data_IF_326056717877
#
_entry.id   IF_326056717877
#
_cell.length_a   1.000
_cell.length_b   1.000
_cell.length_c   1.000
_cell.angle_alpha   90.00
_cell.angle_beta   90.00
_cell.angle_gamma   90.00
#
_symmetry.space_group_name_H-M   'P 1'
#
loop_
_entity.id
_entity.type
_entity.pdbx_description
1 polymer ?
#
# COMPACT_ATOMS: atom_id res chain seq x y z
N UNK A 1 16.02 64.22 8.34
CA UNK A 1 16.69 62.30 7.85
C UNK A 1 16.92 62.89 6.51
N UNK A 2 18.41 62.44 6.10
CA UNK A 2 19.33 62.37 4.93
C UNK A 2 18.47 61.91 4.31
N UNK A 3 18.89 62.15 2.95
CA UNK A 3 18.45 61.56 1.70
C UNK A 3 18.96 60.20 1.68
N UNK A 4 20.11 59.84 2.17
CA UNK A 4 20.93 58.64 2.20
C UNK A 4 20.25 57.59 3.13
N UNK A 5 19.01 57.33 4.37
CA UNK A 5 18.60 57.43 5.22
C UNK A 5 17.12 56.60 4.37
N UNK A 6 16.59 57.34 3.84
CA UNK A 6 15.89 57.01 3.15
C UNK A 6 15.89 56.07 1.74
N UNK A 7 17.14 56.17 0.95
CA UNK A 7 17.25 55.16 -0.02
C UNK A 7 17.94 53.90 0.89
N UNK A 8 18.24 53.51 2.16
CA UNK A 8 18.53 52.32 2.60
C UNK A 8 17.07 51.62 2.86
N UNK A 9 16.24 52.34 3.50
CA UNK A 9 15.05 51.84 4.07
C UNK A 9 14.09 51.39 2.74
N UNK A 10 13.94 52.01 1.56
CA UNK A 10 13.75 51.60 0.42
C UNK A 10 14.26 50.35 -0.24
N UNK A 11 15.65 50.31 -0.29
CA UNK A 11 16.66 49.42 -0.52
C UNK A 11 16.19 47.56 0.28
N UNK A 12 15.67 47.97 1.48
CA UNK A 12 15.58 46.88 2.58
C UNK A 12 14.38 46.22 2.58
N UNK A 13 13.21 47.16 2.19
CA UNK A 13 11.50 46.93 2.01
C UNK A 13 11.58 46.18 0.37
N UNK A 14 12.11 46.61 -0.47
CA UNK A 14 12.28 45.76 -1.92
C UNK A 14 12.91 44.17 -1.57
N UNK A 15 14.05 44.25 -0.60
CA UNK A 15 14.80 42.98 -0.79
C UNK A 15 13.61 42.04 0.18
N UNK A 16 13.09 42.30 1.35
CA UNK A 16 12.07 41.45 1.82
C UNK A 16 11.00 41.40 0.77
N UNK A 17 10.82 42.12 0.32
CA UNK A 17 9.79 41.86 -0.35
C UNK A 17 9.71 41.13 -1.60
N UNK A 18 10.99 40.75 -2.05
CA UNK A 18 11.47 39.95 -3.46
C UNK A 18 11.47 38.62 -2.81
N UNK A 19 12.22 38.21 -1.58
CA UNK A 19 12.31 37.33 -0.43
C UNK A 19 11.24 36.54 -0.36
N UNK A 20 10.06 37.51 0.18
CA UNK A 20 8.60 36.74 0.94
C UNK A 20 7.93 36.38 -0.65
N UNK A 21 7.97 37.17 -1.76
CA UNK A 21 7.76 36.39 -3.22
C UNK A 21 7.64 35.13 -3.92
N UNK A 22 9.22 35.40 -3.48
CA UNK A 22 10.41 34.40 -3.81
C UNK A 22 9.19 32.89 -3.01
N UNK A 23 9.41 32.78 -1.82
CA UNK A 23 9.05 31.95 -1.01
C UNK A 23 7.45 31.40 -0.70
N UNK A 24 6.75 32.69 -1.66
CA UNK A 24 5.49 32.25 -1.82
C UNK A 24 4.98 31.51 -3.12
N UNK A 25 6.23 31.98 -4.17
CA UNK A 25 6.33 31.57 -5.50
C UNK A 25 6.59 29.70 -5.46
N UNK A 26 7.72 29.69 -4.58
CA UNK A 26 8.15 28.23 -4.65
C UNK A 26 6.94 27.11 -3.92
N UNK A 27 6.75 27.85 -2.86
CA UNK A 27 5.41 26.82 -2.49
C UNK A 27 4.27 26.70 -3.48
N UNK A 28 4.44 27.86 -3.98
CA UNK A 28 3.00 27.29 -5.30
C UNK A 28 3.32 26.34 -6.09
N UNK A 29 5.16 26.73 -6.59
CA UNK A 29 5.70 25.98 -7.84
C UNK A 29 6.28 24.61 -7.30
N UNK A 30 5.82 24.50 -5.99
CA UNK A 30 5.98 23.24 -5.62
C UNK A 30 5.45 22.22 -4.33
N UNK A 31 3.94 21.85 -5.03
CA UNK A 31 2.85 21.23 -4.03
C UNK A 31 3.55 19.66 -3.70
N UNK A 32 4.76 19.34 -4.29
CA UNK A 32 4.93 17.81 -3.59
C UNK A 32 5.55 17.99 -1.83
N UNK A 33 5.96 19.45 -1.58
CA UNK A 33 6.21 19.42 0.38
C UNK A 33 5.32 19.22 0.79
N UNK A 34 3.84 19.12 0.69
CA UNK A 34 2.76 18.56 1.84
C UNK A 34 3.48 17.31 2.47
N UNK A 35 3.84 17.44 3.82
CA UNK A 35 4.22 15.96 4.19
C UNK A 35 2.99 14.95 4.28
N UNK A 36 2.80 14.34 3.08
CA UNK A 36 2.03 13.11 2.88
C UNK A 36 1.79 12.26 4.20
N UNK A 37 0.70 12.43 4.96
CA UNK A 37 0.71 11.13 6.58
C UNK A 37 1.41 10.63 6.00
N UNK A 38 2.17 9.49 6.75
CA UNK A 38 2.94 8.63 6.34
C UNK A 38 1.89 7.18 6.54
N UNK A 39 1.33 6.25 5.15
CA UNK A 39 0.42 5.37 5.17
C UNK A 39 0.68 4.70 6.81
N UNK A 40 0.32 4.03 7.16
CA UNK A 40 0.09 3.26 8.46
C UNK A 40 0.89 1.89 8.20
N UNK A 41 1.82 2.01 7.83
CA UNK A 41 2.44 0.32 7.62
C UNK A 41 4.06 0.33 8.93
N UNK A 42 2.98 -0.69 9.42
CA UNK A 42 4.74 -1.19 10.32
C UNK A 42 5.74 -1.81 9.18
N UNK A 43 6.89 -1.50 9.43
CA UNK A 43 7.87 -2.21 8.53
C UNK A 43 9.02 -2.71 9.65
N UNK A 44 9.48 -3.84 9.51
CA UNK A 44 10.48 -4.55 10.16
C UNK A 44 11.83 -4.16 10.42
N UNK A 45 12.33 -4.07 11.48
CA UNK A 45 13.54 -3.73 11.88
C UNK A 45 14.45 -4.01 10.90
N UNK A 46 14.78 -5.11 10.18
CA UNK A 46 15.56 -5.81 9.58
C UNK A 46 14.72 -5.95 8.53
N UNK A 47 15.27 -6.15 7.02
CA UNK A 47 14.93 -6.71 5.63
C UNK A 47 14.85 -8.06 5.59
N UNK A 48 13.68 -8.38 5.87
CA UNK A 48 12.95 -10.07 6.06
C UNK A 48 12.92 -10.12 4.87
N UNK A 49 13.09 -11.54 4.50
CA UNK A 49 12.54 -11.84 3.23
C UNK A 49 10.98 -12.95 3.86
N UNK A 50 10.13 -12.17 3.24
CA UNK A 50 8.87 -12.80 3.13
C UNK A 50 8.48 -14.64 3.38
N UNK A 51 8.29 -15.08 4.42
CA UNK A 51 8.06 -16.63 4.30
C UNK A 51 7.01 -16.89 2.85
N UNK A 52 8.07 -17.95 2.48
CA UNK A 52 7.68 -18.34 1.03
C UNK A 52 6.30 -19.69 1.81
N UNK A 53 5.38 -19.59 1.14
CA UNK A 53 4.31 -20.71 0.77
C UNK A 53 3.79 -21.74 -0.49
N UNK A 54 3.34 -22.61 -0.11
CA UNK A 54 2.12 -23.14 -1.47
C UNK A 54 0.76 -23.66 -1.16
N UNK A 55 -0.28 -22.38 -1.51
CA UNK A 55 -1.47 -22.95 -1.18
C UNK A 55 -1.96 -23.11 -2.66
N UNK A 56 -3.43 -23.95 -2.75
CA UNK A 56 -3.92 -23.72 -3.77
C UNK A 56 -4.99 -22.45 -4.32
N UNK A 57 -5.48 -22.22 -5.32
CA UNK A 57 -6.30 -21.17 -5.82
C UNK A 57 -7.92 -22.08 -5.70
N UNK A 58 -8.66 -20.95 -6.44
CA UNK A 58 -10.07 -21.77 -6.29
C UNK A 58 -9.55 -22.80 -7.46
N UNK A 59 -9.24 -22.32 -8.13
CA UNK A 59 -9.19 -23.77 -9.81
C UNK A 59 -8.37 -24.95 -9.31
N UNK A 60 -7.96 -24.81 -8.04
CA UNK A 60 -6.91 -25.46 -7.31
C UNK A 60 -5.68 -25.90 -8.37
N UNK A 61 -4.75 -24.81 -8.49
CA UNK A 61 -3.42 -24.56 -9.09
C UNK A 61 -3.15 -24.53 -7.92
N UNK A 62 -1.75 -25.14 -7.29
CA UNK A 62 -0.58 -24.60 -6.62
C UNK A 62 -0.23 -23.30 -7.10
N UNK A 63 -0.12 -22.36 -6.37
CA UNK A 63 0.44 -21.28 -5.88
C UNK A 63 1.17 -20.57 -4.53
N UNK A 64 2.84 -20.36 -4.98
CA UNK A 64 3.78 -19.68 -4.58
C UNK A 64 3.88 -18.14 -4.40
N UNK A 65 4.33 -17.89 -3.02
CA UNK A 65 4.52 -16.41 -3.22
C UNK A 65 5.51 -16.06 -3.82
N UNK A 66 6.45 -17.31 -4.38
CA UNK A 66 7.80 -17.01 -5.03
C UNK A 66 7.50 -16.91 -6.41
N UNK A 67 6.36 -17.29 -7.00
CA UNK A 67 5.37 -17.37 -8.39
C UNK A 67 5.43 -15.44 -8.84
N UNK A 68 5.61 -14.66 -7.83
CA UNK A 68 5.33 -13.02 -7.63
C UNK A 68 6.49 -12.19 -7.61
N UNK A 69 7.94 -13.31 -7.61
CA UNK A 69 8.66 -12.10 -7.42
C UNK A 69 8.76 -11.32 -9.48
N UNK A 70 9.28 -10.30 -8.97
CA UNK A 70 9.63 -9.09 -9.84
C UNK A 70 8.02 -8.34 -9.80
N UNK A 71 7.64 -8.23 -8.84
CA UNK A 71 5.78 -7.36 -8.50
C UNK A 71 6.07 -7.18 -7.37
N UNK A 72 5.39 -6.17 -6.94
CA UNK A 72 5.19 -6.10 -5.54
C UNK A 72 3.83 -6.26 -5.17
N UNK A 73 3.73 -6.64 -4.21
CA UNK A 73 2.54 -7.89 -3.70
C UNK A 73 2.03 -7.66 -2.33
N UNK A 74 0.51 -7.44 -2.49
CA UNK A 74 -0.36 -6.88 -1.28
C UNK A 74 -0.97 -8.52 -0.74
N UNK A 75 -0.51 -9.27 -0.11
CA UNK A 75 -1.03 -10.11 0.60
C UNK A 75 -2.10 -9.96 1.80
N UNK A 76 -3.01 -10.16 1.20
CA UNK A 76 -4.25 -9.72 2.20
C UNK A 76 -5.24 -10.82 2.85
N UNK A 77 -4.98 -11.15 4.07
CA UNK A 77 -4.85 -11.91 4.81
C UNK A 77 -7.02 -11.96 5.46
N UNK A 78 -7.88 -12.73 4.49
CA UNK A 78 -8.97 -12.63 5.19
C UNK A 78 -10.12 -13.54 5.61
N UNK A 79 -11.20 -13.26 5.79
CA UNK A 79 -12.11 -14.51 5.96
C UNK A 79 -14.30 -14.09 5.92
N UNK A 80 -14.35 -14.41 5.33
CA UNK A 80 -16.00 -14.30 4.50
C UNK A 80 -17.03 -13.75 5.54
N UNK A 81 -16.93 -14.38 7.17
CA UNK A 81 -16.96 -13.56 8.38
C UNK A 81 -16.73 -12.15 9.28
N UNK A 82 -15.06 -11.87 8.18
CA UNK A 82 -14.77 -10.57 8.72
C UNK A 82 -14.99 -9.25 8.23
N UNK A 83 -16.53 -8.75 8.53
CA UNK A 83 -16.95 -7.71 8.01
C UNK A 83 -16.17 -6.68 7.75
N UNK A 84 -15.03 -5.84 8.33
CA UNK A 84 -14.06 -5.32 8.04
C UNK A 84 -13.37 -5.38 6.91
N UNK A 85 -13.13 -6.74 6.70
CA UNK A 85 -12.26 -7.37 5.67
C UNK A 85 -13.07 -7.06 3.91
N UNK A 86 -14.64 -7.27 4.28
CA UNK A 86 -15.37 -6.76 3.42
C UNK A 86 -15.45 -5.26 2.99
N UNK A 87 -15.46 -4.94 3.61
CA UNK A 87 -15.34 -3.16 3.27
C UNK A 87 -14.01 -2.85 2.54
N UNK A 88 -12.95 -3.08 2.61
CA UNK A 88 -11.85 -3.15 2.11
C UNK A 88 -11.13 -3.44 0.51
N UNK A 89 -12.33 -4.72 0.22
CA UNK A 89 -12.55 -5.79 -0.94
C UNK A 89 -12.32 -4.65 -2.09
N UNK A 90 -13.69 -3.94 -1.81
CA UNK A 90 -13.80 -3.39 -3.47
C UNK A 90 -12.29 -2.25 -3.69
N UNK A 91 -12.18 -1.64 -2.68
CA UNK A 91 -10.70 -0.95 -2.51
C UNK A 91 -9.33 -1.27 -3.50
N UNK A 92 -9.12 -2.74 -2.90
CA UNK A 92 -8.29 -3.46 -2.98
C UNK A 92 -8.14 -4.38 -4.63
N UNK A 93 -9.28 -4.74 -5.28
CA UNK A 93 -9.98 -4.84 -6.56
C UNK A 93 -9.40 -3.32 -7.04
N UNK A 94 -9.75 -2.54 -7.06
CA UNK A 94 -9.77 -1.04 -7.77
C UNK A 94 -8.21 -1.08 -7.98
N UNK A 95 -7.46 -1.37 -7.00
CA UNK A 95 -6.25 -1.05 -6.59
C UNK A 95 -5.21 -2.06 -7.59
N UNK A 96 -6.01 -3.30 -7.70
CA UNK A 96 -5.31 -4.48 -8.22
C UNK A 96 -5.45 -3.92 -9.68
N UNK A 97 -6.48 -3.34 -10.40
CA UNK A 97 -6.77 -3.22 -11.76
C UNK A 97 -5.89 -1.97 -12.24
N UNK A 98 -5.72 -1.01 -10.96
CA UNK A 98 -4.98 0.44 -11.75
C UNK A 98 -3.50 0.19 -11.31
N UNK A 99 -3.06 -0.07 -10.74
CA UNK A 99 -1.45 -0.29 -10.43
C UNK A 99 -1.13 -1.76 -11.06
N UNK A 100 -1.94 -2.80 -11.65
CA UNK A 100 -1.34 -3.64 -12.40
C UNK A 100 -0.56 -4.20 -13.29
N UNK A 101 -0.80 -2.96 -14.04
CA UNK A 101 0.17 -2.84 -15.37
C UNK A 101 1.17 -1.98 -14.91
N UNK A 102 1.22 -1.64 -13.67
CA UNK A 102 2.82 -1.33 -13.23
C UNK A 102 3.75 -2.22 -12.41
N UNK A 103 3.26 -3.60 -12.26
CA UNK A 103 3.75 -3.99 -11.78
C UNK A 103 3.02 -4.59 -10.07
N UNK A 104 1.77 -4.21 -9.38
CA UNK A 104 1.12 -4.43 -8.25
C UNK A 104 0.36 -5.80 -8.41
N UNK A 105 0.57 -6.74 -7.55
CA UNK A 105 -0.44 -8.26 -7.07
C UNK A 105 -1.37 -8.01 -5.99
N UNK A 106 -2.33 -8.35 -6.03
CA UNK A 106 -3.13 -7.99 -4.95
C UNK A 106 -3.71 -9.22 -4.69
N UNK A 107 -3.68 -10.44 -3.55
CA UNK A 107 -3.65 -11.51 -3.11
C UNK A 107 -4.47 -12.15 -2.04
N UNK A 108 -5.47 -12.02 -2.15
CA UNK A 108 -6.63 -12.95 -0.96
C UNK A 108 -6.36 -14.22 -0.32
N UNK A 109 -6.08 -14.10 0.98
CA UNK A 109 -5.22 -15.61 1.31
C UNK A 109 -6.70 -15.72 2.43
N UNK A 110 -7.21 -16.59 2.18
CA UNK A 110 -8.80 -17.15 2.79
C UNK A 110 -8.47 -17.57 3.86
N UNK A 111 -9.11 -17.34 5.34
CA UNK A 111 -8.66 -18.33 6.53
C UNK A 111 -9.24 -19.11 6.92
N UNK A 112 -8.92 -20.61 6.75
CA UNK A 112 -9.71 -21.72 6.87
C UNK A 112 -11.38 -21.80 6.80
N UNK A 113 -11.37 -21.53 5.84
CA UNK A 113 -12.96 -21.85 5.39
C UNK A 113 -12.89 -22.89 3.60
N UNK A 114 -13.97 -23.16 3.58
CA UNK A 114 -14.25 -24.32 2.56
C UNK A 114 -14.36 -23.50 0.79
N UNK A 115 -13.70 -24.17 0.25
CA UNK A 115 -13.85 -23.64 -1.58
C UNK A 115 -15.13 -23.21 -1.74
N UNK A 116 -16.40 -24.01 -1.35
CA UNK A 116 -17.37 -23.50 -1.98
C UNK A 116 -18.56 -22.51 -1.43
N UNK A 117 -17.68 -21.86 0.36
CA UNK A 117 -18.23 -20.92 1.13
C UNK A 117 -17.91 -19.72 0.16
N UNK A 118 -16.45 -19.51 0.21
CA UNK A 118 -15.40 -18.62 -0.51
C UNK A 118 -15.94 -18.11 -2.01
N UNK A 119 -16.40 -19.19 -3.02
CA UNK A 119 -17.01 -18.60 -4.30
C UNK A 119 -18.16 -18.19 -4.19
N UNK A 120 -19.28 -18.78 -3.11
CA UNK A 120 -20.48 -18.23 -2.87
C UNK A 120 -20.48 -17.12 -2.64
N UNK A 121 -19.53 -16.59 -1.68
CA UNK A 121 -19.22 -15.04 -1.42
C UNK A 121 -18.56 -14.38 -2.43
N UNK A 122 -17.38 -15.23 -3.06
CA UNK A 122 -16.78 -14.14 -4.06
C UNK A 122 -18.13 -13.37 -5.43
N UNK A 123 -18.92 -14.41 -5.90
CA UNK A 123 -20.31 -14.30 -6.34
C UNK A 123 -20.99 -13.34 -6.15
N UNK A 124 -21.51 -13.30 -4.68
CA UNK A 124 -22.54 -12.47 -3.81
C UNK A 124 -21.51 -11.46 -3.60
N UNK A 125 -20.43 -11.14 -3.81
CA UNK A 125 -20.09 -9.49 -3.87
C UNK A 125 -19.00 -9.31 -4.41
N UNK A 126 -19.08 -9.71 -5.96
CA UNK A 126 -18.59 -9.49 -7.24
C UNK A 126 -17.30 -9.15 -6.49
N UNK A 127 -16.14 -9.96 -6.24
CA UNK A 127 -15.17 -9.56 -5.49
C UNK A 127 -13.94 -9.99 -6.77
N UNK A 128 -13.12 -9.57 -7.33
CA UNK A 128 -11.84 -10.00 -8.59
C UNK A 128 -10.69 -9.87 -7.88
N UNK A 129 -10.14 -9.80 -6.84
CA UNK A 129 -8.64 -10.26 -6.39
C UNK A 129 -8.70 -11.69 -6.40
N UNK A 130 -7.24 -12.08 -7.00
CA UNK A 130 -7.32 -13.77 -6.93
C UNK A 130 -7.27 -14.47 -4.98
N UNK A 131 -7.60 -15.34 -5.40
CA UNK A 131 -7.67 -15.95 -3.58
C UNK A 131 -7.54 -17.35 -3.91
N UNK A 132 -6.15 -17.48 -2.62
CA UNK A 132 -5.64 -18.56 -2.26
C UNK A 132 -6.33 -19.15 -1.03
N UNK A 133 -6.32 -20.54 -0.85
CA UNK A 133 -7.27 -21.32 0.13
C UNK A 133 -6.25 -21.97 1.46
N UNK A 134 -6.31 -20.86 2.76
CA UNK A 134 -5.52 -21.61 3.84
C UNK A 134 -6.34 -21.96 4.61
N UNK A 135 -6.57 -23.20 4.35
CA UNK A 135 -7.96 -24.35 5.14
C UNK A 135 -7.41 -24.70 6.28
N UNK A 136 -6.17 -24.54 6.71
CA UNK A 136 -5.42 -25.15 7.91
C UNK A 136 -4.88 -24.09 8.69
N UNK A 137 -4.92 -22.81 8.10
CA UNK A 137 -4.46 -21.78 8.54
C UNK A 137 -2.76 -21.61 8.96
N UNK A 138 -2.73 -22.47 8.07
CA UNK A 138 -0.84 -22.47 8.12
C UNK A 138 0.57 -21.69 7.76
N UNK A 139 -0.44 -21.02 6.75
CA UNK A 139 0.56 -19.70 6.14
C UNK A 139 -0.02 -18.81 7.63
N UNK A 140 -1.06 -18.86 7.52
CA UNK A 140 -1.50 -17.51 8.42
C UNK A 140 -0.71 -17.38 9.96
N UNK A 141 -0.85 -18.77 10.26
CA UNK A 141 0.27 -19.11 11.89
C UNK A 141 1.69 -18.40 11.34
N UNK A 142 2.60 -18.99 10.08
CA UNK A 142 3.89 -18.83 9.67
C UNK A 142 3.62 -17.24 9.33
N UNK A 143 3.03 -16.35 9.30
CA UNK A 143 2.66 -15.13 9.20
C UNK A 143 2.25 -14.48 10.41
N UNK A 144 2.11 -14.89 11.73
CA UNK A 144 1.82 -14.45 12.74
C UNK A 144 0.37 -13.49 12.68
N UNK A 145 -1.11 -14.00 11.84
CA UNK A 145 -1.60 -13.67 12.04
C UNK A 145 -2.61 -13.43 13.52
N UNK A 146 -2.73 -12.34 14.14
CA UNK A 146 -4.13 -12.57 14.88
C UNK A 146 -5.24 -11.91 14.82
N UNK A 147 -5.09 -11.06 13.87
CA UNK A 147 -5.98 -10.31 13.29
C UNK A 147 -6.55 -10.04 11.93
N UNK A 148 -7.83 -10.20 11.70
CA UNK A 148 -8.19 -9.86 9.99
C UNK A 148 -8.84 -8.22 10.04
N UNK A 149 -9.05 -7.90 8.93
CA UNK A 149 -8.05 -8.36 8.22
C UNK A 149 -6.53 -7.64 8.16
N UNK A 150 -5.31 -8.09 7.83
CA UNK A 150 -4.01 -8.19 7.64
C UNK A 150 -3.75 -7.98 6.22
N UNK A 151 -2.56 -6.96 6.02
CA UNK A 151 -2.27 -7.10 4.58
C UNK A 151 -0.68 -7.02 4.30
N UNK A 152 0.12 -7.92 3.88
CA UNK A 152 1.73 -8.09 4.24
C UNK A 152 2.14 -7.46 2.93
N UNK A 153 2.36 -6.59 2.72
CA UNK A 153 3.71 -5.65 1.45
C UNK A 153 4.66 -6.40 1.27
N UNK A 154 4.96 -7.21 0.07
CA UNK A 154 6.15 -7.76 -0.28
C UNK A 154 6.81 -7.16 -1.70
N UNK A 155 7.74 -6.96 -1.80
CA UNK A 155 8.40 -6.04 -2.69
C UNK A 155 9.34 -7.22 -3.81
N UNK A 156 9.57 -5.96 -5.10
CA UNK A 156 9.80 -7.19 -5.95
C UNK A 156 11.07 -8.34 -5.95
N UNK A 157 11.54 -8.00 -4.55
CA UNK A 157 13.17 -8.94 -4.61
C UNK A 157 11.98 -10.02 -3.62
N UNK A 158 10.92 -10.18 -2.79
CA UNK A 158 10.02 -10.95 -2.40
C UNK A 158 10.77 -10.41 -0.49
N UNK A 159 10.90 -9.32 -0.06
CA UNK A 159 11.07 -8.69 0.93
C UNK A 159 9.97 -8.21 1.45
N UNK A 160 10.13 -8.72 2.86
CA UNK A 160 8.80 -7.65 3.58
C UNK A 160 9.29 -6.44 3.27
N UNK A 161 8.38 -5.42 3.13
CA UNK A 161 8.20 -4.20 2.90
C UNK A 161 7.31 -3.70 4.19
N UNK A 162 6.30 -4.29 4.68
CA UNK A 162 5.56 -3.58 5.77
C UNK A 162 4.54 -4.41 5.78
N UNK A 163 3.73 -4.51 7.40
CA UNK A 163 2.18 -4.90 7.61
C UNK A 163 1.35 -3.89 8.12
N UNK A 164 0.48 -4.15 7.65
CA UNK A 164 -0.95 -3.40 7.29
C UNK A 164 -1.73 -3.68 8.44
N UNK A 165 -2.15 -3.43 9.53
CA UNK A 165 -3.05 -4.34 10.50
C UNK A 165 -4.33 -3.65 10.63
N UNK A 166 -5.55 -4.16 10.31
CA UNK A 166 -7.10 -3.90 10.10
C UNK A 166 -7.08 -2.99 8.92
N UNK A 167 -8.51 -2.44 8.57
CA UNK A 167 -8.89 -2.26 7.44
C UNK A 167 -7.97 -0.23 7.11
N UNK A 168 -8.01 0.11 6.03
CA UNK A 168 -7.01 1.19 5.21
C UNK A 168 -8.03 1.94 4.42
N UNK A 169 -7.92 3.03 4.25
CA UNK A 169 -8.05 3.58 2.70
C UNK A 169 -7.54 3.15 1.50
N UNK A 170 -7.51 2.29 0.73
CA UNK A 170 -6.38 1.51 -0.14
C UNK A 170 -6.23 2.62 -1.44
N UNK A 171 -7.09 3.31 -1.62
CA UNK A 171 -7.50 4.21 -2.65
C UNK A 171 -7.05 5.34 -2.39
N UNK A 172 -6.63 5.98 -1.06
CA UNK A 172 -6.50 7.34 -0.82
C UNK A 172 -4.71 7.67 -1.43
N UNK A 173 -4.38 8.96 -0.88
CA UNK A 173 -3.57 9.70 -1.55
C UNK A 173 -1.81 8.72 -0.36
N UNK A 174 -2.11 8.55 0.70
CA UNK A 174 -1.23 8.03 1.44
C UNK A 174 -0.55 6.46 1.22
N UNK A 175 -1.64 5.91 1.00
CA UNK A 175 -1.57 4.17 0.27
C UNK A 175 -1.08 4.12 -1.03
N UNK A 176 -1.10 5.14 -2.23
CA UNK A 176 -1.20 5.34 -3.49
C UNK A 176 0.45 6.16 -3.42
N UNK A 177 1.11 6.82 -2.40
CA UNK A 177 2.45 7.29 -2.63
C UNK A 177 3.00 6.42 -1.88
N UNK A 178 2.76 5.63 -0.60
CA UNK A 178 3.23 4.11 -0.82
C UNK A 178 3.83 3.34 -1.47
N UNK A 179 2.54 3.03 -2.34
CA UNK A 179 3.06 2.09 -3.12
C UNK A 179 3.98 2.53 -4.34
N UNK A 180 3.55 3.76 -4.83
CA UNK A 180 4.11 4.34 -5.91
C UNK A 180 5.43 4.24 -5.48
N UNK A 181 6.23 4.72 -4.46
CA UNK A 181 7.70 4.71 -4.02
C UNK A 181 8.26 2.88 -4.24
N UNK A 182 7.25 2.14 -4.04
CA UNK A 182 7.45 0.58 -4.36
C UNK A 182 7.64 0.37 -5.33
N UNK A 183 6.76 0.75 -6.24
CA UNK A 183 6.63 0.49 -7.52
C UNK A 183 7.65 1.50 -8.70
N UNK A 184 8.04 1.82 -8.19
CA UNK A 184 9.03 3.23 -9.17
C UNK A 184 10.66 2.63 -8.78
N UNK A 185 10.41 2.00 -7.54
CA UNK A 185 12.02 1.37 -7.22
C UNK A 185 11.83 -0.11 -7.96
N UNK A 186 13.14 -0.33 -9.08
CA UNK A 186 13.57 -1.67 -9.96
C UNK A 186 14.08 -2.76 -8.82
N UNK A 187 14.79 -1.78 -7.86
CA UNK A 187 15.32 -3.27 -6.61
C UNK A 187 14.77 -2.82 -5.23
N UNK A 188 13.08 -2.68 -4.99
CA UNK A 188 12.50 -2.91 -3.81
C UNK A 188 11.96 -3.51 -3.97
#
# INVERSE_FOLDING_TARGET
MTRGQLLELSAGVVLLGAAIGAAAYWTRANPGTAKVAAFPVTRPAEPTVATDFELADLAGRAVRLQDFRGRVVLLNFWATWCAPCLEEMPALGALATELGPRGLTVVGVNFKESKPEIEAFIRKHKLTIPMLLDREGRVAEQYQVFALPVTFVVDRRGKLAGTVVGIRDWIGPDARGYLGQLLANPEA
#
